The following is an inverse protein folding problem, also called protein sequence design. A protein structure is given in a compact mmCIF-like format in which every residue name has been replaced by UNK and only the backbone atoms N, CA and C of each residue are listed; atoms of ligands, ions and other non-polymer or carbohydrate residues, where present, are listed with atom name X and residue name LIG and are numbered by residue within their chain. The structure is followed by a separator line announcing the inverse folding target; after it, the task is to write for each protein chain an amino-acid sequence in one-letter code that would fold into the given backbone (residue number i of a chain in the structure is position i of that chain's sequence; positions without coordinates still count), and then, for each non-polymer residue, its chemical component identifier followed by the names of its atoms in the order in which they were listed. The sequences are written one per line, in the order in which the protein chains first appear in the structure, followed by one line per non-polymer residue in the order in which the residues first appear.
data_IF_978019213766
#
_entry.id   IF_978019213766
#
_cell.length_a   1.000
_cell.length_b   1.000
_cell.length_c   1.000
_cell.angle_alpha   90.00
_cell.angle_beta   90.00
_cell.angle_gamma   90.00
#
_symmetry.space_group_name_H-M   'P 1'
#
loop_
_entity.id
_entity.type
_entity.pdbx_description
1 polymer ?
#
# COMPACT_ATOMS: atom_id res chain seq x y z
N UNK A 1 -17.85 0.06 16.10
CA UNK A 1 -17.36 1.36 15.19
C UNK A 1 -17.36 0.97 13.78
N UNK A 2 -17.24 2.35 13.23
CA UNK A 2 -18.41 1.84 12.09
C UNK A 2 -16.98 1.94 11.03
N UNK A 3 -16.00 1.60 11.14
CA UNK A 3 -14.71 0.92 9.99
C UNK A 3 -14.61 -0.23 9.92
N UNK A 4 -15.62 -1.17 10.82
CA UNK A 4 -16.05 -2.52 10.52
C UNK A 4 -17.03 -3.08 9.82
N UNK A 5 -17.90 -1.90 9.79
CA UNK A 5 -19.23 -1.99 8.86
C UNK A 5 -19.07 -1.50 7.78
N UNK A 6 -18.26 -0.40 7.48
CA UNK A 6 -17.64 -0.29 6.28
C UNK A 6 -17.07 -1.30 5.06
N UNK A 7 -16.11 -1.97 5.85
CA UNK A 7 -15.79 -3.31 5.12
C UNK A 7 -16.41 -4.64 4.94
N UNK A 8 -17.84 -4.38 5.77
CA UNK A 8 -18.56 -5.69 5.53
C UNK A 8 -19.69 -4.87 4.98
N UNK A 9 -20.48 -4.28 4.37
CA UNK A 9 -21.54 -3.96 4.18
C UNK A 9 -21.55 -3.74 2.57
N UNK A 10 -20.44 -3.60 1.89
CA UNK A 10 -20.41 -3.64 -0.03
C UNK A 10 -19.90 -4.42 -0.49
N UNK A 11 -19.59 -5.51 -0.51
CA UNK A 11 -19.26 -6.42 -1.52
C UNK A 11 -19.71 -6.43 -2.58
N UNK A 12 -20.61 -4.92 -3.25
CA UNK A 12 -21.32 -4.61 -4.63
C UNK A 12 -19.92 -4.10 -5.31
N UNK A 13 -19.01 -3.20 -4.31
CA UNK A 13 -18.18 -2.11 -5.27
C UNK A 13 -16.56 -2.94 -5.63
N UNK A 14 -16.66 -3.96 -4.52
CA UNK A 14 -15.48 -5.15 -4.73
C UNK A 14 -14.34 -5.49 -5.75
N UNK A 15 -15.77 -5.64 -7.04
CA UNK A 15 -14.82 -6.48 -8.53
C UNK A 15 -14.93 -5.23 -9.50
N UNK A 16 -14.75 -3.57 -9.22
CA UNK A 16 -14.40 -2.63 -10.04
C UNK A 16 -13.37 -1.99 -10.26
N UNK A 17 -12.38 -3.05 -11.34
CA UNK A 17 -10.89 -2.35 -11.49
C UNK A 17 -9.55 -3.17 -10.53
N UNK A 18 -8.71 -3.42 -11.08
CA UNK A 18 -6.80 -3.87 -10.58
C UNK A 18 -6.22 -2.50 -10.18
N UNK A 19 -7.01 -1.37 -10.34
CA UNK A 19 -6.62 -0.04 -8.91
C UNK A 19 -7.34 0.30 -7.99
N UNK A 20 -8.29 -0.14 -7.44
CA UNK A 20 -8.94 -0.12 -6.09
C UNK A 20 -8.31 -0.89 -5.12
N UNK A 21 -8.16 -2.12 -4.87
CA UNK A 21 -7.31 -2.35 -4.13
C UNK A 21 -5.99 -2.00 -3.59
N UNK A 22 -5.32 -1.47 -4.58
CA UNK A 22 -3.96 -1.18 -3.67
C UNK A 22 -4.08 0.73 -3.32
N UNK A 23 -4.95 1.43 -4.19
CA UNK A 23 -5.36 2.59 -3.85
C UNK A 23 -5.89 2.36 -2.59
N UNK A 24 -6.94 1.36 -1.87
CA UNK A 24 -7.75 1.19 -0.47
C UNK A 24 -6.33 0.99 0.22
N UNK A 25 -5.32 0.21 0.06
CA UNK A 25 -3.86 -0.34 1.14
C UNK A 25 -3.06 1.07 0.72
N UNK A 26 -3.07 2.09 0.51
CA UNK A 26 -1.97 2.80 0.19
C UNK A 26 -2.85 3.64 1.62
N UNK A 27 -4.16 4.41 1.50
CA UNK A 27 -5.16 4.57 2.29
C UNK A 27 -5.05 4.35 3.78
N UNK A 28 -5.35 2.53 3.92
CA UNK A 28 -5.04 2.24 5.22
C UNK A 28 -3.35 2.10 5.25
N UNK A 29 -2.56 2.56 4.92
CA UNK A 29 -1.12 2.49 5.45
C UNK A 29 -0.96 4.03 5.95
N UNK A 30 -1.49 4.52 5.29
CA UNK A 30 -1.47 6.24 6.05
C UNK A 30 -2.20 6.17 6.92
N UNK A 31 -3.71 5.31 7.32
CA UNK A 31 -4.23 5.56 8.51
C UNK A 31 -3.83 4.99 9.90
N UNK A 32 -3.15 3.80 9.26
CA UNK A 32 -2.57 3.13 10.41
C UNK A 32 -1.12 3.70 10.91
N UNK A 33 -0.45 4.35 10.08
CA UNK A 33 0.80 5.14 10.73
C UNK A 33 0.56 5.93 11.38
N UNK A 34 -0.65 6.44 11.45
CA UNK A 34 -1.00 7.52 12.07
C UNK A 34 -1.20 7.43 13.56
N UNK A 35 -1.85 5.78 13.60
CA UNK A 35 -2.05 5.43 15.01
C UNK A 35 -0.86 4.24 15.82
N UNK A 36 -0.16 3.65 14.74
CA UNK A 36 0.76 2.67 15.11
C UNK A 36 1.72 2.77 13.97
N UNK A 37 2.72 3.44 13.96
CA UNK A 37 4.01 3.80 13.00
C UNK A 37 4.42 1.81 12.32
N UNK A 38 4.64 1.04 13.53
CA UNK A 38 5.21 -0.46 13.39
C UNK A 38 4.29 -1.17 13.11
N UNK A 39 3.27 -1.18 12.79
CA UNK A 39 1.86 -1.70 12.50
C UNK A 39 1.90 -1.43 10.98
N UNK A 40 2.11 0.00 10.71
CA UNK A 40 1.97 0.51 9.56
C UNK A 40 3.31 0.01 8.40
N UNK A 41 4.16 0.20 9.13
CA UNK A 41 5.56 -0.78 8.38
C UNK A 41 5.39 -2.38 8.12
N UNK A 42 5.25 -2.69 9.04
CA UNK A 42 4.86 -4.70 8.65
C UNK A 42 4.12 -4.44 7.14
N UNK A 43 2.37 -3.75 7.53
CA UNK A 43 2.10 -3.84 6.20
C UNK A 43 2.72 -2.86 5.06
N UNK A 44 3.23 -1.87 4.75
CA UNK A 44 4.29 -1.93 4.15
C UNK A 44 5.23 -2.73 3.34
N UNK A 45 5.67 -3.16 4.05
CA UNK A 45 6.83 -4.28 3.94
C UNK A 45 5.95 -5.41 2.89
N UNK A 46 4.65 -5.93 3.55
CA UNK A 46 3.97 -6.61 2.34
C UNK A 46 4.10 -6.57 0.81
N UNK A 47 4.34 -5.03 0.51
CA UNK A 47 4.29 -4.33 -0.93
C UNK A 47 6.19 -4.50 -1.54
N UNK A 48 6.64 -4.82 -0.49
CA UNK A 48 8.31 -4.56 -0.47
C UNK A 48 8.80 -5.43 -2.07
N UNK A 49 8.32 -6.27 -1.89
CA UNK A 49 8.51 -7.36 -3.22
C UNK A 49 7.68 -7.10 -4.54
N UNK A 50 7.09 -5.98 -4.38
CA UNK A 50 6.14 -5.63 -5.43
C UNK A 50 6.39 -6.21 -7.00
N UNK A 51 8.01 -6.20 -7.01
CA UNK A 51 8.54 -6.15 -8.27
C UNK A 51 8.30 -7.76 -8.96
N UNK A 52 8.17 -8.54 -7.86
CA UNK A 52 8.14 -10.59 -7.99
C UNK A 52 6.73 -10.38 -8.92
N UNK A 53 5.86 -9.72 -8.40
CA UNK A 53 4.10 -9.71 -9.21
C UNK A 53 4.71 -9.78 -10.81
N UNK A 54 3.52 -10.35 -11.37
CA UNK A 54 2.96 -10.31 -12.55
C UNK A 54 2.95 -8.79 -13.25
N UNK A 55 3.63 -8.16 -13.84
CA UNK A 55 3.75 -7.04 -14.93
C UNK A 55 2.42 -6.31 -14.56
N UNK A 56 1.35 -6.67 -14.87
CA UNK A 56 -0.42 -6.00 -14.63
C UNK A 56 -0.55 -5.44 -13.04
N UNK A 57 -0.11 -6.19 -12.03
CA UNK A 57 0.30 -5.85 -10.61
C UNK A 57 1.44 -4.99 -10.32
N UNK A 58 2.29 -4.68 -11.01
CA UNK A 58 3.63 -4.62 -10.97
C UNK A 58 3.29 -2.29 -10.87
N UNK A 59 2.38 -2.06 -11.72
CA UNK A 59 2.05 -0.88 -12.27
C UNK A 59 0.96 -0.22 -11.14
N UNK A 60 0.29 -0.93 -10.58
CA UNK A 60 -1.00 -0.62 -9.73
C UNK A 60 -0.13 -0.58 -8.03
N UNK A 61 0.75 -1.80 -7.65
CA UNK A 61 1.55 -1.57 -6.25
C UNK A 61 2.56 -0.50 -6.33
N UNK A 62 3.07 0.11 -7.39
CA UNK A 62 4.01 1.20 -7.69
C UNK A 62 3.37 2.48 -7.55
N UNK A 63 1.92 2.42 -7.77
CA UNK A 63 1.30 3.77 -7.60
C UNK A 63 0.90 3.98 -6.46
N UNK A 64 1.09 2.67 -5.66
CA UNK A 64 0.11 2.42 -4.29
C UNK A 64 1.48 2.94 -3.20
N UNK A 65 2.58 2.54 -3.45
CA UNK A 65 3.99 3.03 -2.96
C UNK A 65 3.96 4.48 -3.02
N UNK A 66 4.11 4.85 -4.53
CA UNK A 66 4.06 6.70 -4.25
C UNK A 66 3.21 7.14 -3.99
N UNK A 67 2.09 6.72 -3.69
CA UNK A 67 0.88 7.30 -3.19
C UNK A 67 1.13 7.63 -1.27
N UNK A 68 1.88 6.30 -0.81
CA UNK A 68 1.88 6.45 0.41
C UNK A 68 3.13 7.06 0.79
N UNK A 69 4.35 7.49 -0.62
CA UNK A 69 5.51 8.16 -0.50
C UNK A 69 5.52 9.73 -0.14
N UNK A 70 3.96 9.96 -0.47
CA UNK A 70 3.95 11.44 -1.17
C UNK A 70 3.00 11.67 0.03
N UNK A 71 3.03 11.28 0.82
CA UNK A 71 2.08 11.65 2.38
C UNK A 71 2.74 12.49 3.46
N UNK A 72 2.22 13.47 3.76
CA UNK A 72 2.86 14.64 4.41
C UNK A 72 3.49 13.76 5.68
N UNK A 73 2.81 13.47 6.25
CA UNK A 73 2.93 13.05 7.49
C UNK A 73 3.02 11.40 7.64
N UNK A 74 4.24 10.81 6.86
CA UNK A 74 4.62 9.53 7.54
C UNK A 74 6.07 9.53 8.64
N UNK A 75 5.58 8.21 9.31
CA UNK A 75 6.42 7.93 10.10
C UNK A 75 7.73 7.30 9.63
N UNK A 76 9.31 7.82 10.34
CA UNK A 76 10.54 7.37 9.65
C UNK A 76 10.26 6.00 9.40
N UNK A 77 9.94 4.72 9.95
CA UNK A 77 9.69 3.62 9.91
C UNK A 77 8.93 3.20 8.68
N UNK A 78 7.75 3.84 8.25
CA UNK A 78 7.08 3.42 7.16
C UNK A 78 7.73 4.42 5.97
N UNK A 79 8.05 5.67 5.93
CA UNK A 79 9.21 5.74 4.62
C UNK A 79 9.92 5.31 4.51
N UNK A 80 11.32 4.85 5.21
CA UNK A 80 12.21 3.80 5.04
C UNK A 80 11.56 2.45 4.32
N UNK A 81 10.67 1.84 4.55
CA UNK A 81 10.33 1.09 3.86
C UNK A 81 9.73 0.97 2.33
N UNK A 82 8.90 1.90 2.36
CA UNK A 82 8.58 2.34 0.93
C UNK A 82 9.52 3.14 0.05
N UNK A 83 10.40 4.10 0.63
CA UNK A 83 11.61 4.63 -0.08
C UNK A 83 12.44 3.32 -0.40
N UNK A 84 12.86 2.34 0.50
CA UNK A 84 13.59 1.21 0.07
C UNK A 84 12.76 0.41 -1.26
N UNK A 85 11.79 -0.07 -1.20
CA UNK A 85 10.13 -0.54 -2.27
C UNK A 85 10.64 -0.13 -3.21
N UNK A 86 10.82 1.08 -3.23
CA UNK A 86 11.20 1.79 -4.69
C UNK A 86 12.10 2.53 -5.47
N UNK A 87 13.29 2.15 -4.75
CA UNK A 87 14.58 2.47 -5.13
C UNK A 87 15.21 1.02 -5.22
N UNK A 88 14.54 -0.42 -4.98
CA UNK A 88 14.58 -1.85 -5.38
C UNK A 88 15.29 -1.55 -6.81
N UNK A 89 16.21 -2.36 -7.66
CA UNK A 89 16.24 -2.13 -9.04
C UNK A 89 15.50 -3.55 -9.68
N UNK A 90 15.05 -3.08 -10.91
CA UNK A 90 14.07 -4.54 -11.12
C UNK A 90 15.48 -5.84 -11.37
N UNK A 91 14.80 -7.23 -11.20
CA UNK A 91 15.76 -7.79 -11.81
C UNK A 91 16.02 -8.09 -12.84
N UNK A 92 16.89 -8.63 -14.02
CA UNK A 92 16.69 -8.72 -14.79
C UNK A 92 16.04 -10.34 -15.10
N UNK A 93 15.06 -10.32 -15.88
CA UNK A 93 14.63 -11.60 -16.50
C UNK A 93 15.44 -12.58 -16.90
#
# INVERSE_FOLDING_TARGET
SLLHAFCLSNPGGFHAAEGVTYAFWAQQVIALDEINPQVAARLARGLDRWRQFAPRYQKSMKVALEKVAAANRLSPDVREVVSKALLAKPAPR
#
